data_IF_634311122856
#
_entry.id   IF_634311122856
#
_cell.length_a   1.000
_cell.length_b   1.000
_cell.length_c   1.000
_cell.angle_alpha   90.00
_cell.angle_beta   90.00
_cell.angle_gamma   90.00
#
_symmetry.space_group_name_H-M   'P 1'
#
loop_
_entity.id
_entity.type
_entity.pdbx_description
1 polymer ?
#
# COMPACT_ATOMS: atom_id res chain seq x y z
N UNK A 1 -17.74 5.78 8.89
CA UNK A 1 -18.00 4.18 8.41
C UNK A 1 -17.00 3.35 9.64
N UNK A 2 -17.63 2.79 10.55
CA UNK A 2 -16.47 1.90 11.19
C UNK A 2 -15.97 0.57 10.64
N UNK A 3 -14.73 0.89 10.30
CA UNK A 3 -13.39 -0.51 9.60
C UNK A 3 -14.00 -1.92 10.90
N UNK A 4 -15.46 -2.55 10.33
CA UNK A 4 -15.64 -3.93 10.83
C UNK A 4 -14.46 -5.02 10.06
N UNK A 5 -14.20 -5.73 10.85
CA UNK A 5 -13.17 -7.43 9.88
C UNK A 5 -14.43 -7.69 9.10
N UNK A 6 -15.31 -8.33 9.46
CA UNK A 6 -16.86 -8.59 9.31
C UNK A 6 -16.78 -8.18 7.74
N UNK A 7 -17.04 -7.15 7.67
CA UNK A 7 -17.08 -6.41 6.31
C UNK A 7 -16.50 -6.42 4.79
N UNK A 8 -14.62 -6.26 5.75
CA UNK A 8 -13.65 -6.80 4.84
C UNK A 8 -13.61 -8.11 4.30
N UNK A 9 -13.59 -9.28 5.50
CA UNK A 9 -14.02 -10.05 5.24
C UNK A 9 -15.17 -10.77 3.67
N UNK A 10 -16.01 -10.44 3.84
CA UNK A 10 -17.19 -10.60 3.14
C UNK A 10 -16.88 -9.93 1.74
N UNK A 11 -16.30 -8.75 1.62
CA UNK A 11 -15.75 -7.88 0.32
C UNK A 11 -14.97 -8.88 -0.16
N UNK A 12 -13.92 -9.48 0.68
CA UNK A 12 -12.78 -10.98 -0.21
C UNK A 12 -14.07 -11.51 -0.39
N UNK A 13 -14.64 -12.19 -0.04
CA UNK A 13 -15.62 -12.76 -0.24
C UNK A 13 -16.15 -13.11 -1.87
N UNK A 14 -16.24 -11.99 -2.21
CA UNK A 14 -16.77 -11.96 -3.42
C UNK A 14 -15.89 -11.82 -4.72
N UNK A 15 -14.52 -11.62 -4.08
CA UNK A 15 -13.34 -11.80 -5.00
C UNK A 15 -13.24 -13.55 -6.11
N UNK A 16 -13.33 -13.53 -7.34
CA UNK A 16 -12.93 -14.54 -7.66
C UNK A 16 -11.80 -15.87 -7.78
N UNK A 17 -10.74 -15.19 -7.43
CA UNK A 17 -9.21 -15.40 -7.48
C UNK A 17 -9.32 -16.07 -6.13
N UNK A 18 -9.53 -17.36 -6.24
CA UNK A 18 -8.69 -18.48 -4.62
C UNK A 18 -7.32 -17.76 -4.26
N UNK A 19 -6.37 -17.43 -5.06
CA UNK A 19 -4.80 -17.08 -4.97
C UNK A 19 -5.05 -15.90 -4.18
N UNK A 20 -5.89 -14.78 -4.63
CA UNK A 20 -6.23 -13.04 -3.62
C UNK A 20 -6.58 -13.83 -2.86
N UNK A 21 -7.80 -14.18 -2.77
CA UNK A 21 -8.46 -14.64 -1.67
C UNK A 21 -7.70 -15.09 -0.09
N UNK A 22 -6.76 -16.05 -0.61
CA UNK A 22 -6.18 -16.35 0.43
C UNK A 22 -4.97 -15.63 1.27
N UNK A 23 -4.45 -15.08 0.48
CA UNK A 23 -3.22 -13.62 0.45
C UNK A 23 -3.79 -12.70 1.40
N UNK A 24 -5.02 -12.35 0.94
CA UNK A 24 -6.18 -11.27 1.24
C UNK A 24 -6.52 -11.49 3.09
N UNK A 25 -7.18 -12.96 3.55
CA UNK A 25 -7.50 -13.43 4.26
C UNK A 25 -6.26 -13.47 5.72
N UNK A 26 -5.15 -13.90 5.18
CA UNK A 26 -4.20 -14.04 6.12
C UNK A 26 -3.51 -12.70 6.30
N UNK A 27 -3.78 -11.11 5.19
CA UNK A 27 -2.95 -10.24 5.52
C UNK A 27 -4.41 -9.51 6.59
N UNK A 28 -4.96 -9.58 6.17
CA UNK A 28 -6.56 -9.25 7.52
C UNK A 28 -5.88 -9.81 8.66
N UNK A 29 -5.96 -10.95 8.31
CA UNK A 29 -5.84 -12.05 9.97
C UNK A 29 -4.44 -11.30 10.85
N UNK A 30 -3.51 -10.89 9.89
CA UNK A 30 -2.22 -10.72 10.60
C UNK A 30 -2.55 -8.93 11.19
N UNK A 31 -3.16 -8.07 10.23
CA UNK A 31 -3.41 -7.34 11.02
C UNK A 31 -4.65 -7.01 11.90
N UNK A 32 -5.35 -7.55 11.98
CA UNK A 32 -5.87 -7.55 13.39
C UNK A 32 -5.18 -8.58 14.22
N UNK A 33 -4.98 -9.46 14.28
CA UNK A 33 -3.99 -9.69 15.47
C UNK A 33 -3.38 -9.05 15.84
N UNK A 34 -2.20 -8.27 15.07
CA UNK A 34 -1.09 -7.47 15.32
C UNK A 34 -1.54 -6.08 15.52
N UNK A 35 -2.66 -5.36 16.86
CA UNK A 35 -3.08 -3.98 16.53
C UNK A 35 -1.63 -3.55 16.28
N UNK A 36 -0.10 -3.33 16.43
CA UNK A 36 0.99 -2.17 16.28
C UNK A 36 1.38 -2.22 15.27
N UNK A 37 0.79 -3.04 13.90
CA UNK A 37 1.19 -3.05 12.78
C UNK A 37 0.02 -1.93 11.86
N UNK A 38 1.39 -0.95 11.40
CA UNK A 38 0.88 0.01 10.74
C UNK A 38 0.88 0.28 9.27
N UNK A 39 2.21 -0.87 8.65
CA UNK A 39 2.31 -0.79 7.42
C UNK A 39 2.83 -2.67 7.38
N UNK A 40 2.54 -2.49 5.78
CA UNK A 40 2.36 -3.82 5.21
C UNK A 40 3.22 -4.16 3.75
N UNK A 41 4.36 -4.50 4.11
CA UNK A 41 5.40 -5.19 2.64
C UNK A 41 4.99 -6.24 2.06
N UNK A 42 5.21 -6.63 0.93
CA UNK A 42 5.70 -7.70 0.24
C UNK A 42 6.60 -8.80 1.08
N UNK A 43 7.83 -8.09 1.94
CA UNK A 43 8.21 -9.04 2.37
C UNK A 43 7.56 -9.73 3.80
N UNK A 44 6.42 -8.86 4.30
CA UNK A 44 5.98 -9.10 5.80
C UNK A 44 4.86 -10.34 5.02
N UNK A 45 4.05 -9.89 3.99
CA UNK A 45 3.46 -10.82 3.46
C UNK A 45 4.11 -12.15 3.63
N UNK A 46 4.85 -12.24 2.37
CA UNK A 46 5.76 -13.66 2.48
C UNK A 46 6.19 -14.02 3.13
N UNK A 47 6.52 -13.82 4.74
CA UNK A 47 6.28 -14.54 5.73
C UNK A 47 4.78 -15.06 6.66
N UNK A 48 3.87 -14.21 5.99
CA UNK A 48 2.76 -14.54 6.80
C UNK A 48 2.05 -16.17 5.64
N UNK A 49 2.41 -15.66 4.70
CA UNK A 49 1.63 -16.98 3.40
C UNK A 49 2.64 -17.61 3.24
N UNK A 50 3.75 -18.09 3.62
CA UNK A 50 4.97 -18.51 2.85
C UNK A 50 5.35 -18.36 1.52
N UNK A 51 6.60 -18.81 1.22
CA UNK A 51 7.06 -18.55 0.05
C UNK A 51 6.39 -19.19 -1.45
N UNK A 52 4.66 -19.82 -1.47
CA UNK A 52 3.85 -20.31 -1.77
C UNK A 52 3.50 -19.73 -2.64
N UNK A 53 3.63 -18.21 -2.64
CA UNK A 53 2.65 -16.81 -3.41
C UNK A 53 4.26 -16.25 -4.30
N UNK A 54 4.08 -16.10 -5.49
CA UNK A 54 4.71 -14.79 -6.54
C UNK A 54 4.49 -13.61 -5.57
N UNK A 55 5.72 -12.31 -5.88
CA UNK A 55 5.60 -11.45 -5.48
C UNK A 55 4.48 -10.98 -5.95
N UNK A 56 4.53 -11.03 -7.06
CA UNK A 56 3.35 -10.52 -8.19
C UNK A 56 1.79 -10.37 -7.60
N UNK A 57 1.94 -12.02 -6.89
CA UNK A 57 0.29 -11.93 -6.41
C UNK A 57 -0.07 -11.54 -5.33
N UNK A 58 0.91 -11.23 -4.20
CA UNK A 58 0.82 -10.68 -3.29
C UNK A 58 0.80 -8.73 -3.23
N UNK A 59 1.51 -8.51 -4.38
CA UNK A 59 1.61 -7.21 -4.67
C UNK A 59 0.18 -6.95 -5.21
N UNK A 60 -1.02 -7.51 -6.28
CA UNK A 60 -1.84 -7.15 -6.70
C UNK A 60 -3.07 -7.34 -5.53
N UNK A 61 -2.72 -8.77 -4.64
CA UNK A 61 -3.56 -8.80 -3.17
C UNK A 61 -3.72 -7.58 -2.72
N UNK A 62 -2.59 -6.85 -2.28
CA UNK A 62 -2.03 -5.74 -1.40
C UNK A 62 -3.17 -4.40 -2.21
N UNK A 63 -2.80 -4.42 -3.41
CA UNK A 63 -3.86 -3.43 -4.27
C UNK A 63 -5.34 -3.72 -3.86
N UNK A 64 -5.60 -5.03 -3.81
CA UNK A 64 -6.95 -5.02 -4.34
C UNK A 64 -7.14 -4.48 -2.57
N UNK A 65 -6.73 -4.93 -1.83
CA UNK A 65 -6.80 -4.78 -0.17
C UNK A 65 -7.60 -2.78 -0.41
N UNK A 66 -6.91 -2.20 -0.99
CA UNK A 66 -6.57 -0.96 -0.81
C UNK A 66 -8.22 -0.48 -2.03
N UNK A 67 -8.74 -1.28 -2.63
CA UNK A 67 -9.94 -1.13 -3.35
C UNK A 67 -11.33 -1.73 -3.08
N UNK A 68 -11.24 -2.35 -1.86
CA UNK A 68 -12.13 -2.97 -1.42
C UNK A 68 -13.55 -1.72 -1.11
N UNK A 69 -15.05 -1.98 -0.97
CA UNK A 69 -15.77 -1.34 -0.48
C UNK A 69 -15.16 -0.59 0.92
N UNK A 70 -14.83 -1.68 2.01
CA UNK A 70 -14.30 -2.00 3.17
C UNK A 70 -12.52 -1.60 2.88
N UNK A 71 -12.02 -0.60 2.30
CA UNK A 71 -10.74 -1.33 2.29
C UNK A 71 -10.16 -1.33 3.81
N UNK A 72 -8.90 -2.45 4.21
CA UNK A 72 -8.21 -2.62 5.02
C UNK A 72 -7.31 -1.47 4.95
N UNK A 73 -6.76 -1.49 3.33
CA UNK A 73 -5.16 -0.97 3.36
C UNK A 73 -5.60 0.45 2.55
N UNK A 74 -4.53 1.38 2.50
CA UNK A 74 -4.48 2.65 1.67
C UNK A 74 -3.34 2.62 1.18
N UNK A 75 -2.76 2.95 0.71
CA UNK A 75 -1.57 3.42 -0.63
C UNK A 75 -1.20 4.24 -0.43
N UNK A 76 0.02 4.44 0.07
CA UNK A 76 0.76 5.85 0.08
C UNK A 76 1.82 5.62 -0.61
N UNK A 77 2.34 6.77 -0.58
CA UNK A 77 3.81 7.50 -1.59
C UNK A 77 4.65 8.19 -0.10
N UNK A 78 6.00 8.11 -0.67
CA UNK A 78 7.19 8.59 0.42
C UNK A 78 8.18 9.11 -0.98
N UNK A 79 8.42 10.12 -0.64
CA UNK A 79 9.53 10.70 -1.44
C UNK A 79 11.12 10.70 -0.49
N UNK A 80 12.24 9.64 -0.97
CA UNK A 80 13.27 9.89 -0.02
C UNK A 80 14.17 10.78 -0.82
N UNK A 81 14.98 12.04 0.33
CA UNK A 81 15.21 12.94 -0.25
C UNK A 81 17.00 12.58 0.10
N UNK A 82 17.03 11.75 1.38
CA UNK A 82 18.42 11.51 1.69
C UNK A 82 18.20 9.93 2.35
N UNK A 83 19.55 9.60 2.60
CA UNK A 83 19.37 8.22 3.53
C UNK A 83 17.97 7.92 4.66
N UNK A 84 18.04 9.04 5.32
CA UNK A 84 17.88 9.36 6.68
C UNK A 84 16.35 10.19 6.43
N UNK A 85 15.98 10.94 5.46
CA UNK A 85 15.24 12.38 5.20
C UNK A 85 14.04 11.33 4.11
N UNK A 86 12.81 11.18 4.85
CA UNK A 86 11.74 11.04 3.77
C UNK A 86 10.41 12.13 4.36
N UNK A 87 9.85 12.56 3.10
CA UNK A 87 8.95 12.80 3.32
C UNK A 87 7.20 12.02 2.78
N UNK A 88 6.20 12.48 2.94
CA UNK A 88 4.95 12.14 3.01
C UNK A 88 4.53 12.37 1.82
N UNK A 89 4.38 12.22 0.78
CA UNK A 89 3.70 12.35 -0.56
C UNK A 89 1.70 11.90 -0.52
N UNK A 90 1.34 13.16 -1.08
CA UNK A 90 -0.08 12.99 -0.78
C UNK A 90 -0.25 12.74 -2.27
N UNK A 91 -1.45 11.59 -2.33
CA UNK A 91 -1.91 10.89 -3.93
C UNK A 91 -1.96 12.40 -4.85
N UNK A 92 -2.21 13.53 -4.52
CA UNK A 92 -2.40 14.43 -5.80
C UNK A 92 -0.77 15.25 -6.04
N UNK A 93 -0.03 14.72 -5.28
CA UNK A 93 1.25 15.33 -5.75
C UNK A 93 1.59 14.26 -6.70
N UNK A 94 1.73 12.90 -6.33
CA UNK A 94 2.11 11.79 -7.01
C UNK A 94 1.41 12.12 -8.61
N UNK A 95 0.18 12.35 -9.08
CA UNK A 95 -1.37 12.24 -9.62
C UNK A 95 -0.18 13.71 -10.67
N UNK A 96 -0.02 14.51 -10.02
CA UNK A 96 0.33 16.02 -10.47
C UNK A 96 1.65 15.45 -11.28
N UNK A 97 2.43 14.77 -10.61
CA UNK A 97 3.77 14.25 -10.87
C UNK A 97 3.84 14.07 -12.05
N UNK A 98 2.65 12.66 -12.70
CA UNK A 98 2.88 11.56 -13.41
C UNK A 98 1.87 12.61 -14.29
N UNK A 99 1.08 13.86 -14.40
CA UNK A 99 0.41 14.36 -15.35
C UNK A 99 2.07 15.49 -15.85
N UNK A 100 2.84 15.95 -14.79
CA UNK A 100 3.47 17.06 -15.57
C UNK A 100 5.20 16.54 -15.65
N UNK A 101 5.04 15.09 -15.14
CA UNK A 101 6.70 14.74 -15.28
C UNK A 101 7.79 16.00 -14.50
N UNK A 102 7.39 16.21 -13.21
CA UNK A 102 8.21 16.64 -12.62
C UNK A 102 7.49 16.37 -10.95
N UNK A 103 8.10 16.48 -10.00
CA UNK A 103 7.66 16.36 -8.38
C UNK A 103 8.23 17.62 -8.01
N UNK A 104 6.92 18.28 -6.78
CA UNK A 104 7.36 18.87 -6.22
C UNK A 104 8.43 19.03 -4.94
N UNK A 105 9.71 19.27 -4.49
CA UNK A 105 9.82 19.12 -3.32
C UNK A 105 9.14 19.60 -2.15
N UNK A 106 8.75 18.54 -1.37
CA UNK A 106 7.85 19.27 -0.28
C UNK A 106 8.42 19.90 1.08
N UNK A 107 9.69 20.07 0.73
CA UNK A 107 10.33 21.11 1.23
C UNK A 107 10.72 22.50 1.21
N UNK A 108 11.56 22.00 -0.10
CA UNK A 108 12.22 23.16 -1.01
C UNK A 108 11.37 24.12 -1.84
N UNK A 109 10.01 23.50 -2.28
CA UNK A 109 9.58 23.64 -3.65
C UNK A 109 9.59 23.80 -4.77
N UNK A 110 10.99 23.18 -4.92
CA UNK A 110 11.99 23.12 -6.45
C UNK A 110 11.54 21.70 -6.85
N UNK A 111 11.17 22.18 -8.38
CA UNK A 111 10.74 20.75 -9.01
C UNK A 111 11.94 20.04 -9.82
N UNK A 112 11.22 18.85 -9.43
CA UNK A 112 12.14 17.86 -9.11
C UNK A 112 11.85 16.76 -10.70
N UNK A 113 13.09 16.41 -11.22
CA UNK A 113 12.68 15.66 -12.55
C UNK A 113 11.89 14.26 -12.46
N UNK A 114 11.49 13.65 -13.38
CA UNK A 114 10.75 12.39 -13.69
C UNK A 114 11.71 11.53 -13.31
N UNK A 115 12.83 11.31 -13.56
CA UNK A 115 13.93 10.01 -13.21
C UNK A 115 13.97 9.72 -11.53
N UNK A 116 13.56 10.79 -10.72
CA UNK A 116 13.87 11.46 -9.36
C UNK A 116 12.16 10.38 -8.70
N UNK A 117 11.18 10.86 -9.45
CA UNK A 117 10.24 9.95 -9.17
C UNK A 117 10.15 8.77 -9.16
N UNK A 118 11.20 8.24 -10.22
CA UNK A 118 11.39 6.80 -10.45
C UNK A 118 12.02 6.41 -9.48
N UNK A 119 13.29 6.79 -8.97
CA UNK A 119 14.04 6.41 -8.32
C UNK A 119 13.90 6.84 -6.81
N UNK A 120 13.27 7.87 -6.74
CA UNK A 120 13.26 8.20 -4.82
C UNK A 120 11.85 8.31 -4.20
N UNK A 121 10.43 7.81 -5.09
CA UNK A 121 9.42 7.49 -4.52
C UNK A 121 9.00 6.07 -4.55
N UNK A 122 9.05 6.13 -3.10
CA UNK A 122 8.63 4.77 -2.73
C UNK A 122 7.23 4.28 -2.48
N UNK A 123 6.25 2.95 -2.80
CA UNK A 123 4.97 2.89 -2.33
C UNK A 123 4.99 2.25 -0.93
N UNK A 124 3.61 2.42 -0.28
CA UNK A 124 3.99 1.67 0.67
C UNK A 124 2.13 1.10 0.86
N UNK A 125 2.02 0.31 1.81
CA UNK A 125 0.72 0.17 2.21
C UNK A 125 0.54 0.45 4.09
N UNK A 126 -0.18 1.13 3.60
CA UNK A 126 -0.62 1.45 5.83
C UNK A 126 -1.83 0.72 5.59
N UNK A 127 -1.84 0.32 7.22
CA UNK A 127 -3.12 -0.30 7.65
C UNK A 127 -4.48 0.84 7.98
N UNK A 128 -5.27 0.86 7.72
CA UNK A 128 -6.34 1.75 7.93
C UNK A 128 -6.59 1.77 9.51
N UNK A 129 -6.85 2.30 10.48
CA UNK A 129 -7.70 1.99 11.73
C UNK A 129 -8.44 2.85 11.75
N UNK A 130 -9.77 2.90 12.29
CA UNK A 130 -10.88 3.76 12.46
C UNK A 130 -10.35 4.56 14.23
#
# INVERSE_FOLDING_TARGET
MEINKENILSDIGRIPSEVHKNIMYAVVDYAYKYSHVKEIGIGDVKKIVSSKYSEIDILLSLQKLCLLEFPLLELKYEFQDSEDEYYILSNKDIEEAYKTGYLIHPRTGEAMSKEIIQSKVFMFFKVKRS
#
